data_IF_155398694756
#
_entry.id   IF_155398694756
#
_cell.length_a   1.000
_cell.length_b   1.000
_cell.length_c   1.000
_cell.angle_alpha   90.00
_cell.angle_beta   90.00
_cell.angle_gamma   90.00
#
_symmetry.space_group_name_H-M   'P 1'
#
loop_
_entity.id
_entity.type
_entity.pdbx_description
1 polymer ?
#
# COMPACT_ATOMS: atom_id res chain seq x y z
N UNK A 1 15.36 -0.29 -26.50
CA UNK A 1 14.36 -0.39 -25.49
C UNK A 1 14.72 0.05 -24.60
N UNK A 2 13.86 1.29 -23.87
CA UNK A 2 14.57 2.12 -22.55
C UNK A 2 14.15 1.19 -21.59
N UNK A 3 15.10 0.42 -21.03
CA UNK A 3 15.52 -0.44 -19.54
C UNK A 3 14.70 0.89 -18.62
N UNK A 4 13.46 0.76 -18.45
CA UNK A 4 12.73 1.52 -17.15
C UNK A 4 13.52 0.37 -16.04
N UNK A 5 14.66 1.23 -15.28
CA UNK A 5 14.87 0.97 -13.99
C UNK A 5 13.94 0.72 -12.86
N UNK A 6 13.30 0.07 -12.77
CA UNK A 6 12.25 0.16 -11.30
C UNK A 6 12.84 0.62 -10.40
N UNK A 7 12.43 1.73 -9.49
CA UNK A 7 13.25 2.24 -8.19
C UNK A 7 12.40 2.27 -7.43
N UNK A 8 12.69 1.30 -5.82
CA UNK A 8 11.14 1.36 -5.03
C UNK A 8 12.51 1.92 -3.35
N UNK A 9 11.50 2.22 -2.79
CA UNK A 9 12.01 2.14 -1.59
C UNK A 9 12.28 1.22 0.11
N UNK A 10 11.35 0.14 -0.67
CA UNK A 10 11.23 -0.75 0.55
C UNK A 10 12.20 -2.07 -0.12
N UNK A 11 12.54 -2.81 0.66
CA UNK A 11 13.19 -4.19 0.47
C UNK A 11 13.48 -5.72 1.56
N UNK A 12 13.34 -6.12 1.23
CA UNK A 12 13.16 -7.24 2.13
C UNK A 12 14.77 -7.70 2.51
N UNK A 13 14.77 -7.91 3.52
CA UNK A 13 16.29 -7.94 4.33
C UNK A 13 16.80 -9.59 4.13
N UNK A 14 18.02 -10.13 4.53
CA UNK A 14 18.26 -11.60 4.46
C UNK A 14 17.69 -12.35 5.44
N UNK A 15 16.76 -11.92 6.34
CA UNK A 15 15.70 -11.91 7.75
C UNK A 15 13.96 -12.44 7.45
N UNK A 16 13.83 -11.54 6.29
CA UNK A 16 12.52 -11.73 5.41
C UNK A 16 12.10 -10.39 6.29
N UNK A 17 12.61 -9.20 6.71
CA UNK A 17 12.02 -8.61 7.23
C UNK A 17 12.17 -7.49 6.60
N UNK A 18 11.05 -6.86 6.39
CA UNK A 18 11.08 -5.27 5.51
C UNK A 18 11.51 -3.96 5.72
N UNK A 19 12.41 -3.40 4.95
CA UNK A 19 13.46 -2.87 5.54
C UNK A 19 13.09 -1.53 4.31
N UNK A 20 12.86 -0.43 5.07
CA UNK A 20 12.67 1.26 4.04
C UNK A 20 14.30 1.47 3.96
N UNK A 21 14.42 1.83 2.35
CA UNK A 21 15.79 2.64 2.21
C UNK A 21 16.49 3.49 3.06
N UNK A 22 15.97 4.08 4.19
CA UNK A 22 16.59 5.10 4.97
C UNK A 22 17.14 4.07 6.30
N UNK A 23 16.95 2.76 6.70
CA UNK A 23 17.15 2.08 7.58
C UNK A 23 18.09 0.83 7.05
N UNK A 24 17.93 0.71 5.82
CA UNK A 24 19.56 0.00 5.11
C UNK A 24 20.68 0.32 5.23
N UNK A 25 21.29 -0.35 5.56
CA UNK A 25 23.06 -0.38 5.55
C UNK A 25 23.22 -1.20 3.95
N UNK A 26 24.47 -0.34 4.10
CA UNK A 26 25.46 -0.53 2.98
C UNK A 26 26.76 -2.09 2.98
N UNK A 27 26.10 -2.78 1.93
CA UNK A 27 27.19 -3.86 1.97
C UNK A 27 26.28 -5.37 2.21
N UNK A 28 24.75 -4.57 2.75
CA UNK A 28 24.10 -5.84 3.21
C UNK A 28 23.03 -6.54 1.86
N UNK A 29 22.77 -7.61 1.70
CA UNK A 29 21.54 -8.04 0.72
C UNK A 29 20.32 -7.72 1.11
N UNK A 30 20.03 -6.97 0.00
CA UNK A 30 18.23 -6.73 -0.50
C UNK A 30 17.37 -7.26 -0.94
N UNK A 31 16.45 -8.23 -1.16
CA UNK A 31 15.83 -8.44 -2.10
C UNK A 31 14.19 -8.08 -2.38
N UNK A 32 13.79 -8.17 -3.63
CA UNK A 32 12.48 -7.06 -3.89
C UNK A 32 11.65 -8.22 -3.39
N UNK A 33 10.72 -7.59 -2.82
CA UNK A 33 9.10 -7.83 -1.86
C UNK A 33 8.46 -8.96 -2.59
N UNK A 34 8.68 -7.86 -4.12
CA UNK A 34 8.03 -8.78 -4.77
C UNK A 34 8.00 -9.78 -5.87
N UNK A 35 9.20 -10.11 -6.32
CA UNK A 35 9.80 -10.86 -7.48
C UNK A 35 10.52 -11.79 -5.83
N UNK A 36 11.33 -11.57 -5.15
CA UNK A 36 12.53 -11.94 -4.52
C UNK A 36 13.55 -11.87 -5.19
N UNK A 37 14.13 -11.17 -6.34
CA UNK A 37 15.52 -11.18 -7.13
C UNK A 37 16.09 -9.92 -5.74
N UNK A 38 17.55 -10.29 -6.35
CA UNK A 38 18.77 -9.27 -5.72
C UNK A 38 18.90 -7.85 -6.00
N UNK A 39 18.49 -7.11 -5.18
CA UNK A 39 18.40 -5.38 -5.65
C UNK A 39 19.71 -5.03 -5.23
N UNK A 40 19.76 -4.05 -5.81
CA UNK A 40 21.37 -3.01 -5.99
C UNK A 40 21.05 -1.82 -5.00
N UNK A 41 21.15 -1.62 -4.01
CA UNK A 41 21.33 -0.27 -2.62
C UNK A 41 21.87 0.86 -3.75
N UNK A 42 21.54 2.10 -4.14
CA UNK A 42 21.82 3.01 -4.44
C UNK A 42 21.76 4.40 -3.92
N UNK A 43 22.73 4.37 -2.90
CA UNK A 43 23.04 5.71 -2.40
C UNK A 43 23.72 7.22 -3.13
N UNK A 44 22.92 7.79 -3.56
CA UNK A 44 23.39 8.70 -4.40
C UNK A 44 23.85 10.32 -3.14
N UNK A 45 24.26 11.37 -3.50
CA UNK A 45 24.56 12.00 -2.42
C UNK A 45 23.55 13.08 -2.92
N UNK A 46 23.35 13.07 -4.41
CA UNK A 46 22.28 14.05 -5.47
C UNK A 46 21.07 13.74 -5.51
N UNK A 47 21.10 12.44 -5.98
CA UNK A 47 19.58 11.58 -6.21
C UNK A 47 18.73 10.82 -4.71
N UNK A 48 17.75 10.89 -4.39
CA UNK A 48 16.68 10.43 -3.42
C UNK A 48 17.59 8.68 -3.50
N UNK A 49 17.90 8.32 -1.90
CA UNK A 49 18.43 6.58 -2.16
C UNK A 49 17.34 5.53 -2.14
N UNK A 50 17.55 4.55 -2.77
CA UNK A 50 16.59 3.97 -3.41
C UNK A 50 16.90 2.48 -3.91
N UNK A 51 16.23 1.58 -3.36
CA UNK A 51 16.24 0.51 -4.17
C UNK A 51 16.48 0.02 -5.67
N UNK A 52 17.06 -0.38 -6.76
CA UNK A 52 17.11 -1.19 -7.98
C UNK A 52 17.29 -2.05 -8.59
N UNK A 53 16.26 -2.79 -9.27
CA UNK A 53 15.98 -4.00 -9.67
C UNK A 53 17.62 -3.97 -10.72
N UNK A 54 17.90 -5.05 -10.99
CA UNK A 54 19.19 -4.99 -12.50
C UNK A 54 18.55 -4.91 -13.40
N UNK A 55 19.08 -4.41 -14.41
CA UNK A 55 18.24 -4.50 -16.36
C UNK A 55 17.55 -5.81 -16.75
N UNK A 56 18.44 -6.90 -16.55
CA UNK A 56 17.80 -7.85 -16.82
C UNK A 56 17.12 -8.70 -16.14
N UNK A 57 16.06 -8.07 -15.07
CA UNK A 57 15.53 -9.12 -13.83
C UNK A 57 13.84 -9.10 -15.09
N UNK A 58 13.00 -9.86 -15.08
CA UNK A 58 11.77 -9.73 -15.40
C UNK A 58 11.00 -9.29 -14.14
N UNK A 59 10.83 -8.30 -13.62
CA UNK A 59 9.73 -7.82 -12.38
C UNK A 59 9.06 -6.91 -13.46
N UNK A 60 8.09 -6.76 -13.83
CA UNK A 60 7.20 -5.84 -14.07
C UNK A 60 6.94 -4.56 -13.17
N UNK A 61 7.40 -3.33 -14.10
CA UNK A 61 6.86 -2.11 -13.18
C UNK A 61 5.36 -1.73 -12.27
N UNK A 62 4.47 -2.13 -13.14
CA UNK A 62 3.25 -1.99 -12.92
C UNK A 62 2.84 -2.80 -12.07
N UNK A 63 2.87 -4.15 -12.21
CA UNK A 63 2.60 -4.83 -10.91
C UNK A 63 3.48 -4.83 -9.28
N UNK A 64 5.04 -4.44 -10.00
CA UNK A 64 5.52 -3.81 -8.42
C UNK A 64 5.47 -3.27 -7.87
N UNK A 65 4.71 -2.04 -8.03
CA UNK A 65 4.09 -0.95 -7.43
C UNK A 65 2.83 -1.77 -6.79
N UNK A 66 1.87 -1.92 -7.61
CA UNK A 66 0.80 -2.87 -6.82
C UNK A 66 0.70 -3.81 -6.30
N UNK A 67 1.64 -4.79 -6.21
CA UNK A 67 2.29 -5.54 -4.95
C UNK A 67 2.87 -5.30 -3.82
N UNK A 68 3.77 -4.18 -4.18
CA UNK A 68 4.32 -3.66 -2.91
C UNK A 68 3.52 -2.93 -2.38
N UNK A 69 2.54 -1.99 -2.64
CA UNK A 69 1.77 -1.59 -1.87
C UNK A 69 0.80 -2.35 -1.32
N UNK A 70 0.06 -3.73 -1.78
CA UNK A 70 -0.61 -4.65 -1.24
C UNK A 70 0.17 -5.22 0.31
N UNK A 71 1.64 -5.40 0.19
CA UNK A 71 2.30 -5.90 1.13
C UNK A 71 2.55 -4.59 2.19
N UNK A 72 2.56 -3.36 1.37
CA UNK A 72 3.05 -2.42 2.89
C UNK A 72 1.77 -2.22 3.30
N UNK A 73 0.36 -2.22 2.91
CA UNK A 73 -0.86 -2.04 3.88
C UNK A 73 -0.84 -3.52 4.13
N UNK A 74 -0.64 -4.93 4.41
CA UNK A 74 -0.64 -5.30 5.07
C UNK A 74 0.58 -5.31 6.35
N UNK A 75 1.62 -4.84 5.72
CA UNK A 75 2.41 -4.21 7.15
C UNK A 75 1.80 -3.50 8.06
N UNK A 76 1.76 -2.17 7.57
CA UNK A 76 0.61 -1.45 8.34
C UNK A 76 -0.12 -1.71 9.20
N UNK A 77 -1.22 -2.89 8.70
CA UNK A 77 -2.08 -3.29 9.43
C UNK A 77 -1.81 -4.68 10.43
N UNK A 78 -0.78 -4.91 10.44
CA UNK A 78 0.02 -5.96 11.62
C UNK A 78 0.83 -5.05 12.42
N UNK A 79 1.38 -4.11 11.90
CA UNK A 79 1.55 -3.22 12.95
C UNK A 79 0.86 -2.50 14.11
N UNK A 80 0.01 -1.58 13.25
CA UNK A 80 -1.37 -1.47 13.70
C UNK A 80 -2.14 -2.52 14.76
N UNK A 81 -2.14 -3.62 14.20
CA UNK A 81 -2.74 -4.99 15.46
C UNK A 81 -2.30 -5.31 16.19
N UNK A 82 -0.74 -5.49 16.41
CA UNK A 82 0.37 -5.41 17.37
C UNK A 82 0.30 -3.51 18.48
N UNK A 83 -0.58 -3.07 18.27
CA UNK A 83 -0.47 -1.79 19.18
C UNK A 83 0.63 -0.77 18.16
N UNK A 84 1.93 -1.05 17.47
CA UNK A 84 2.62 -0.53 17.67
C UNK A 84 2.93 1.19 16.95
N UNK A 85 1.36 1.21 16.24
CA UNK A 85 1.45 2.24 14.89
C UNK A 85 -0.12 2.52 15.11
N UNK A 86 -0.18 3.91 14.60
CA UNK A 86 -1.99 4.48 14.24
C UNK A 86 -1.47 4.46 12.33
N UNK A 87 -2.97 5.12 12.23
CA UNK A 87 -2.93 5.02 10.72
C UNK A 87 -3.35 6.38 10.41
N UNK A 88 -2.96 7.36 9.72
CA UNK A 88 -3.69 8.75 9.51
C UNK A 88 -4.22 8.54 7.92
N UNK A 89 -5.95 8.35 8.24
CA UNK A 89 -6.26 7.94 6.64
C UNK A 89 -6.35 9.46 6.01
N UNK A 90 -6.29 9.56 5.17
CA UNK A 90 -7.03 11.30 4.20
C UNK A 90 -7.57 10.85 3.10
N UNK A 91 -9.15 10.97 3.23
CA UNK A 91 -9.74 11.29 2.24
C UNK A 91 -10.31 12.71 1.42
N UNK A 92 -10.92 13.04 0.42
CA UNK A 92 -11.20 14.24 0.15
C UNK A 92 -12.86 13.89 -0.04
N UNK A 93 -13.53 15.46 0.27
CA UNK A 93 -15.02 15.43 0.54
C UNK A 93 -15.49 15.83 -1.43
N UNK A 94 -16.16 15.54 -1.95
CA UNK A 94 -16.66 15.25 -3.20
C UNK A 94 -17.21 16.58 -3.49
N UNK A 95 -18.01 17.13 -1.98
CA UNK A 95 -18.42 18.21 -2.46
C UNK A 95 -17.92 19.48 -1.98
N UNK A 96 -17.02 20.03 -1.05
CA UNK A 96 -16.17 21.12 -0.97
C UNK A 96 -14.93 20.94 -1.07
N UNK A 97 -14.33 19.92 -1.52
CA UNK A 97 -13.06 19.54 -2.20
C UNK A 97 -11.99 19.47 -0.89
N UNK A 98 -12.25 19.76 0.24
CA UNK A 98 -11.65 19.60 1.33
C UNK A 98 -11.23 17.86 1.70
N UNK A 99 -10.02 18.12 2.73
CA UNK A 99 -9.13 16.75 2.88
C UNK A 99 -10.24 16.79 4.66
N UNK A 100 -10.34 15.36 4.71
CA UNK A 100 -10.57 14.86 5.89
C UNK A 100 -9.62 13.94 6.41
N UNK A 101 -9.25 14.34 7.62
CA UNK A 101 -8.04 13.49 8.28
C UNK A 101 -8.77 12.83 9.39
N UNK A 102 -8.59 11.59 9.40
CA UNK A 102 -8.64 10.45 10.36
C UNK A 102 -7.77 9.92 11.25
N UNK A 103 -8.09 9.53 11.99
CA UNK A 103 -6.97 8.39 12.91
C UNK A 103 -7.60 7.20 13.19
N UNK A 104 -7.12 6.68 12.96
CA UNK A 104 -6.96 4.84 12.96
C UNK A 104 -6.34 4.45 13.87
N UNK A 105 -6.76 4.38 15.07
CA UNK A 105 -5.71 4.00 16.39
C UNK A 105 -4.89 2.61 16.37
N UNK A 106 -4.49 2.69 17.16
CA UNK A 106 -3.70 1.29 17.57
C UNK A 106 -4.69 0.38 17.71
N UNK A 107 -4.17 -0.85 17.48
CA UNK A 107 -4.83 -2.12 17.54
C UNK A 107 -6.64 -1.94 17.64
N UNK A 108 -6.99 -1.23 16.09
CA UNK A 108 -8.16 -0.75 15.31
C UNK A 108 -8.09 -2.15 14.65
N UNK A 109 -7.25 -2.73 13.75
CA UNK A 109 -7.34 -4.17 13.16
C UNK A 109 -6.62 -5.49 13.94
N UNK A 110 -6.85 -6.53 13.22
CA UNK A 110 -6.62 -7.54 13.44
C UNK A 110 -5.60 -8.29 13.19
N UNK A 111 -6.38 -8.51 11.61
CA UNK A 111 -5.46 -9.04 10.39
C UNK A 111 -6.12 -8.55 9.15
N UNK A 112 -5.13 -9.14 8.13
CA UNK A 112 -5.25 -8.44 6.93
C UNK A 112 -4.64 -9.97 6.30
N UNK A 113 -5.27 -9.64 4.53
CA UNK A 113 -5.18 -11.23 3.84
C UNK A 113 -5.37 -10.39 2.11
N UNK A 114 -4.12 -10.47 1.38
CA UNK A 114 -3.88 -10.21 -0.26
C UNK A 114 -5.39 -11.00 -1.27
N UNK A 115 -5.37 -10.03 -2.27
CA UNK A 115 -6.38 -11.41 -3.10
C UNK A 115 -7.68 -12.33 -2.80
N UNK A 116 -7.96 -11.59 -1.80
CA UNK A 116 -9.48 -11.96 -1.24
C UNK A 116 -10.60 -12.01 -1.74
N UNK A 117 -11.41 -13.14 -2.16
CA UNK A 117 -12.85 -13.03 -2.62
C UNK A 117 -14.07 -12.65 -1.71
N UNK A 118 -14.12 -11.74 -2.10
CA UNK A 118 -15.60 -10.89 -1.45
C UNK A 118 -16.84 -11.19 -1.99
N UNK A 119 -18.24 -11.97 -2.25
CA UNK A 119 -19.16 -11.72 -3.26
C UNK A 119 -18.12 -12.21 -4.39
N UNK A 120 -18.45 -11.57 -5.98
CA UNK A 120 -18.32 -11.64 -6.89
C UNK A 120 -16.86 -11.33 -7.02
N UNK A 121 -16.58 -10.33 -6.05
CA UNK A 121 -14.92 -9.41 -6.59
C UNK A 121 -14.11 -9.74 -5.90
N UNK A 122 -12.87 -9.99 -6.05
CA UNK A 122 -11.72 -10.28 -5.85
C UNK A 122 -10.70 -9.12 -5.30
N UNK A 123 -10.76 -8.63 -4.29
CA UNK A 123 -10.33 -7.25 -3.53
C UNK A 123 -8.54 -7.78 -3.09
N UNK A 124 -7.89 -6.00 -3.44
CA UNK A 124 -6.11 -6.50 -3.32
C UNK A 124 -5.71 -7.10 -1.77
N UNK A 125 -6.55 -6.25 -1.02
CA UNK A 125 -6.52 -6.85 0.07
C UNK A 125 -7.74 -6.64 0.81
N UNK A 126 -8.06 -7.51 2.07
CA UNK A 126 -8.92 -7.12 2.92
C UNK A 126 -8.47 -7.34 4.79
N UNK A 127 -8.76 -6.08 5.07
CA UNK A 127 -8.29 -6.25 6.63
C UNK A 127 -9.90 -6.50 7.34
N UNK A 128 -9.16 -7.41 8.77
CA UNK A 128 -10.52 -8.00 9.69
C UNK A 128 -9.76 -6.56 10.57
N UNK A 129 -11.12 -6.12 11.19
CA UNK A 129 -11.30 -5.17 12.35
C UNK A 129 -11.22 -6.52 14.06
N UNK A 130 -10.29 -5.83 14.98
CA UNK A 130 -11.14 -6.14 16.43
C UNK A 130 -12.34 -6.82 16.48
N UNK A 131 -13.44 -5.84 16.51
CA UNK A 131 -14.62 -6.63 16.12
C UNK A 131 -15.26 -7.10 15.18
N UNK A 132 -14.72 -7.78 14.28
CA UNK A 132 -14.27 -8.94 13.35
C UNK A 132 -15.50 -8.67 12.41
N UNK A 133 -15.37 -7.02 12.06
CA UNK A 133 -16.05 -6.32 10.73
C UNK A 133 -14.55 -6.46 9.45
N UNK A 134 -14.97 -6.67 8.48
CA UNK A 134 -14.09 -6.90 7.32
C UNK A 134 -14.37 -5.17 6.59
N UNK A 135 -12.95 -4.37 6.09
CA UNK A 135 -12.60 -3.85 5.19
C UNK A 135 -12.40 -4.05 3.86
N UNK A 136 -12.71 -3.92 2.60
CA UNK A 136 -11.73 -4.31 1.27
C UNK A 136 -10.57 -2.65 1.35
N UNK A 137 -9.55 -3.04 0.77
CA UNK A 137 -8.58 -2.15 0.35
C UNK A 137 -8.31 -2.13 -0.85
N UNK A 138 -8.52 -1.81 -1.67
CA UNK A 138 -8.16 -1.49 -3.43
C UNK A 138 -6.77 -0.66 -3.70
N UNK A 139 -6.04 -1.10 -4.58
CA UNK A 139 -4.99 0.07 -4.66
C UNK A 139 -5.56 0.76 -6.13
N UNK A 140 -5.01 1.79 -6.17
CA UNK A 140 -5.19 2.65 -7.05
C UNK A 140 -3.19 2.40 -8.09
N UNK A 141 -3.06 1.87 -9.27
CA UNK A 141 -1.98 2.45 -9.75
C UNK A 141 -2.41 2.78 -11.28
N UNK A 142 -1.36 3.51 -12.38
CA UNK A 142 -1.82 3.25 -13.63
C UNK A 142 -2.59 3.21 -14.53
N UNK A 143 -4.08 2.73 -14.30
CA UNK A 143 -5.05 1.90 -15.21
C UNK A 143 -6.20 2.30 -14.81
N UNK A 144 -6.94 2.77 -14.74
CA UNK A 144 -8.81 2.96 -14.93
C UNK A 144 -8.90 1.63 -14.62
N UNK A 145 -9.18 1.18 -13.32
CA UNK A 145 -10.07 -0.11 -12.94
C UNK A 145 -11.54 0.55 -13.30
N UNK A 146 -12.58 0.02 -14.37
CA UNK A 146 -13.93 -0.89 -14.57
C UNK A 146 -14.61 -0.30 -13.73
N UNK A 147 -14.95 1.32 -13.58
CA UNK A 147 -16.08 2.05 -12.70
C UNK A 147 -17.26 1.57 -12.13
N UNK A 148 -17.59 0.42 -12.67
CA UNK A 148 -19.25 -0.38 -13.16
C UNK A 148 -18.76 -1.57 -11.72
N UNK A 149 -17.62 -1.97 -11.14
CA UNK A 149 -17.29 -2.99 -10.58
C UNK A 149 -17.77 -3.16 -8.78
N UNK A 150 -17.44 -1.92 -8.44
CA UNK A 150 -17.26 -1.35 -7.17
C UNK A 150 -18.59 -1.25 -6.37
N UNK A 151 -20.09 -1.15 -6.93
CA UNK A 151 -20.78 -0.96 -6.50
C UNK A 151 -21.58 -1.68 -5.86
N UNK A 152 -21.26 -3.04 -5.72
CA UNK A 152 -21.93 -4.23 -5.17
C UNK A 152 -21.25 -4.77 -4.23
N UNK A 153 -20.38 -4.12 -3.45
CA UNK A 153 -19.41 -5.06 -2.47
C UNK A 153 -20.19 -4.32 -1.32
N UNK A 154 -20.74 -5.89 -0.52
CA UNK A 154 -21.39 -6.12 1.18
C UNK A 154 -20.40 -5.22 1.89
N UNK A 155 -19.11 -5.23 2.09
CA UNK A 155 -18.44 -4.60 3.09
C UNK A 155 -17.83 -2.93 2.48
N UNK A 156 -17.26 -2.30 3.79
CA UNK A 156 -17.04 -1.21 3.47
C UNK A 156 -15.88 -1.31 2.86
N UNK A 157 -15.52 -0.35 1.85
CA UNK A 157 -14.33 -0.32 1.25
C UNK A 157 -14.01 1.10 1.28
N UNK A 158 -12.03 1.16 1.09
CA UNK A 158 -11.55 1.94 0.27
C UNK A 158 -10.67 2.01 -0.64
N UNK A 159 -10.16 3.14 -1.75
CA UNK A 159 -9.07 2.68 -2.65
C UNK A 159 -7.87 3.37 -2.24
N UNK A 160 -6.55 3.06 -2.14
CA UNK A 160 -5.39 3.76 -1.69
C UNK A 160 -4.35 3.85 -2.96
N UNK A 161 -3.97 4.98 -3.08
CA UNK A 161 -2.90 5.53 -4.16
C UNK A 161 -1.84 4.83 -4.16
N UNK A 162 -1.11 3.83 -5.03
CA UNK A 162 -0.43 3.30 -4.69
C UNK A 162 1.12 3.59 -4.30
N UNK A 163 1.80 4.96 -4.48
CA UNK A 163 2.87 5.43 -4.53
C UNK A 163 3.01 6.30 -3.07
N UNK A 164 1.51 6.46 -2.57
CA UNK A 164 1.32 7.63 -1.53
C UNK A 164 1.48 6.30 -0.16
N UNK A 165 1.33 4.86 -0.33
CA UNK A 165 1.31 3.51 0.49
C UNK A 165 2.71 3.52 0.28
N UNK A 166 3.20 3.42 -0.72
CA UNK A 166 4.92 3.57 -0.93
C UNK A 166 5.82 4.18 -0.21
N UNK A 167 5.41 5.67 -0.59
CA UNK A 167 6.42 6.57 0.31
C UNK A 167 5.78 6.80 2.14
N UNK A 168 4.66 6.34 2.64
CA UNK A 168 4.63 6.05 4.00
C UNK A 168 3.02 5.14 3.92
N UNK A 169 3.37 3.47 4.67
CA UNK A 169 2.81 2.69 4.91
C UNK A 169 1.54 3.33 5.73
N UNK A 170 1.76 4.20 7.03
CA UNK A 170 0.75 4.17 7.39
C UNK A 170 0.17 5.62 7.33
N UNK A 171 0.41 6.32 6.24
CA UNK A 171 -0.02 7.52 5.92
C UNK A 171 -1.36 6.78 4.31
N UNK A 172 -2.19 6.54 4.59
CA UNK A 172 -3.65 6.58 3.79
C UNK A 172 -4.27 7.64 3.35
N UNK A 173 -4.01 7.56 2.11
CA UNK A 173 -5.02 8.96 0.93
C UNK A 173 -5.99 7.81 -0.07
N UNK A 174 -6.85 8.25 0.28
CA UNK A 174 -8.09 7.99 -0.51
C UNK A 174 -7.75 8.33 -1.80
N UNK A 175 -7.96 7.87 -3.11
CA UNK A 175 -8.04 8.21 -4.53
C UNK A 175 -9.79 8.72 -4.62
N UNK A 176 -10.80 6.96 -4.24
CA UNK A 176 -12.09 7.40 -4.40
C UNK A 176 -12.97 7.15 -2.75
N UNK A 177 -13.54 7.48 -2.03
CA UNK A 177 -13.98 7.48 -0.75
C UNK A 177 -15.23 7.01 -1.16
N UNK A 178 -16.35 6.02 -1.80
CA UNK A 178 -17.70 5.19 -1.41
C UNK A 178 -17.40 4.85 -0.22
N UNK A 179 -17.49 6.04 0.74
CA UNK A 179 -18.50 5.35 1.89
C UNK A 179 -19.58 6.32 2.28
N UNK A 180 -20.46 5.59 2.16
CA UNK A 180 -22.26 6.83 2.39
C UNK A 180 -21.96 7.28 3.49
N UNK A 181 -21.68 8.42 3.55
CA UNK A 181 -21.97 8.94 4.76
C UNK A 181 -21.08 10.76 3.98
N UNK A 182 -22.31 11.53 3.75
CA UNK A 182 -21.63 13.04 3.60
C UNK A 182 -20.75 13.49 5.14
N UNK A 183 -19.80 13.96 4.68
CA UNK A 183 -19.25 14.23 6.26
C UNK A 183 -19.06 15.63 6.42
N UNK A 184 -19.44 16.08 5.02
CA UNK A 184 -19.36 17.81 5.22
C UNK A 184 -20.62 18.16 6.28
N UNK A 185 -19.91 19.32 7.76
CA UNK A 185 -20.53 19.83 8.13
C UNK A 185 -20.96 21.17 7.13
N UNK A 186 -22.13 21.28 7.18
CA UNK A 186 -22.86 22.61 6.64
C UNK A 186 -22.33 23.75 7.90
#
# INVERSE_FOLDING_TARGET
MNDTVIKIPWAKSVDEKLIHIHDAVKGQKYYCPCCNEQLTFKEGKIKKRHFSHRSDTQCDPESVYHKLAKILICYAVYENSRGNRKITLISKCFGCHGENIKTIPPHFFSSSHEEVSIDNYRCDVVADTQNSRKIAIEIYHTHETDENKKEKLSIPWIELKSETVIENPFLWRCHDFRFRLGFCKD
#
